data_IF_458344159779
#
_entry.id   IF_458344159779
#
_cell.length_a   1.000
_cell.length_b   1.000
_cell.length_c   1.000
_cell.angle_alpha   90.00
_cell.angle_beta   90.00
_cell.angle_gamma   90.00
#
_symmetry.space_group_name_H-M   'P 1'
#
loop_
_entity.id
_entity.type
_entity.pdbx_description
1 polymer ?
#
# COMPACT_ATOMS: atom_id res chain seq x y z
N UNK A 1 6.87 5.17 43.43
CA UNK A 1 6.87 4.92 42.01
C UNK A 1 6.14 5.73 41.09
N UNK A 2 6.12 6.25 40.52
CA UNK A 2 5.63 7.14 39.34
C UNK A 2 6.05 6.22 37.58
N UNK A 3 5.06 5.46 37.47
CA UNK A 3 4.74 4.58 35.94
C UNK A 3 5.29 5.80 34.90
N UNK A 4 6.35 5.89 34.45
CA UNK A 4 6.55 6.97 33.40
C UNK A 4 5.86 6.38 32.43
N UNK A 5 4.80 6.93 31.43
CA UNK A 5 4.07 6.48 30.32
C UNK A 5 5.54 6.93 29.16
N UNK A 6 5.75 5.92 28.13
CA UNK A 6 6.23 5.28 27.01
C UNK A 6 6.13 6.81 26.10
N UNK A 7 7.07 7.67 25.96
CA UNK A 7 6.74 8.84 24.98
C UNK A 7 6.82 8.21 23.55
N UNK A 8 5.84 7.84 23.22
CA UNK A 8 5.60 7.77 21.88
C UNK A 8 6.08 9.22 20.89
N UNK A 9 7.13 8.98 20.20
CA UNK A 9 7.35 9.94 19.43
C UNK A 9 5.95 10.25 18.78
N UNK A 10 5.60 11.73 19.07
CA UNK A 10 4.30 12.84 18.60
C UNK A 10 4.93 12.56 16.91
N UNK A 11 3.73 12.07 16.27
CA UNK A 11 4.22 11.12 14.66
C UNK A 11 4.18 12.24 13.86
N UNK A 12 5.52 11.66 13.11
CA UNK A 12 6.10 12.89 12.28
C UNK A 12 5.15 13.46 11.29
N UNK A 13 4.67 14.96 11.28
CA UNK A 13 3.44 15.07 10.01
C UNK A 13 4.14 14.74 8.72
N UNK A 14 3.12 14.05 7.85
CA UNK A 14 3.51 13.82 6.56
C UNK A 14 3.96 15.14 5.60
N UNK A 15 4.89 14.25 4.88
CA UNK A 15 6.03 15.38 4.23
C UNK A 15 5.08 15.40 2.83
N UNK A 16 4.49 16.27 2.74
CA UNK A 16 3.65 16.98 1.95
C UNK A 16 4.33 17.78 0.68
N UNK A 17 4.16 16.87 -0.36
CA UNK A 17 4.70 17.33 -2.23
C UNK A 17 6.69 16.82 -1.53
N UNK A 18 7.37 15.99 -0.82
CA UNK A 18 8.07 15.10 -0.94
C UNK A 18 8.08 14.12 -1.85
N UNK A 19 9.72 14.82 -3.29
CA UNK A 19 10.27 13.82 -3.39
C UNK A 19 10.29 12.62 -3.21
N UNK A 20 9.54 11.20 -3.94
CA UNK A 20 9.64 10.20 -2.88
C UNK A 20 10.61 9.29 -3.65
N UNK A 21 10.86 7.62 -3.64
CA UNK A 21 10.94 6.47 -4.18
C UNK A 21 10.16 4.98 -3.51
N UNK A 22 9.67 4.41 -4.52
CA UNK A 22 9.04 2.81 -4.40
C UNK A 22 9.68 2.00 -4.58
N UNK A 23 10.41 1.20 -3.17
CA UNK A 23 11.77 -0.01 -3.55
C UNK A 23 11.16 -0.82 -3.06
N UNK A 24 10.05 -1.29 -3.41
CA UNK A 24 9.81 -3.21 -3.20
C UNK A 24 10.33 -3.84 -3.83
N UNK A 25 10.99 -3.79 -5.09
CA UNK A 25 11.39 -5.12 -5.72
C UNK A 25 13.31 -5.27 -5.51
N UNK A 26 13.58 -3.85 -4.38
CA UNK A 26 14.47 -4.00 -3.71
C UNK A 26 14.71 -2.47 -3.12
N UNK A 27 15.69 -2.81 -1.86
CA UNK A 27 15.62 -1.58 -1.05
C UNK A 27 17.15 -1.02 -0.93
N UNK A 28 17.21 0.16 -1.82
CA UNK A 28 18.96 0.66 -1.54
C UNK A 28 18.57 2.45 -1.37
N UNK A 29 19.89 2.42 -1.12
CA UNK A 29 20.16 3.95 -0.66
C UNK A 29 19.25 5.00 -1.14
N UNK A 30 18.23 6.35 -0.98
CA UNK A 30 17.81 6.86 -1.51
C UNK A 30 18.52 7.92 -2.61
N UNK A 31 17.86 8.21 -3.60
CA UNK A 31 18.60 9.34 -4.29
C UNK A 31 18.81 10.84 -3.33
N UNK A 32 19.74 11.65 -4.30
CA UNK A 32 19.76 12.59 -3.38
C UNK A 32 18.45 13.76 -3.65
N UNK A 33 18.04 14.48 -2.42
CA UNK A 33 16.40 15.56 -2.79
C UNK A 33 15.45 13.66 -2.05
N UNK A 34 15.45 12.39 -2.52
CA UNK A 34 14.34 12.33 -1.79
C UNK A 34 14.09 12.08 -0.66
N UNK A 35 13.14 12.91 0.32
CA UNK A 35 12.32 12.63 1.36
C UNK A 35 11.50 11.91 1.71
N UNK A 36 11.07 11.05 1.35
CA UNK A 36 10.07 9.61 1.49
C UNK A 36 10.30 8.42 0.33
N UNK A 37 10.34 7.24 1.34
CA UNK A 37 10.68 6.24 0.76
C UNK A 37 9.15 5.24 0.73
N UNK A 38 8.95 4.52 0.21
CA UNK A 38 8.34 3.15 0.58
C UNK A 38 9.28 1.56 0.47
N UNK A 39 9.11 0.97 0.94
CA UNK A 39 9.82 -0.07 1.37
C UNK A 39 9.08 -1.51 1.46
N UNK A 40 9.19 -2.65 1.22
CA UNK A 40 8.36 -3.61 1.47
C UNK A 40 8.80 -3.97 2.93
N UNK A 41 7.81 -4.66 3.64
CA UNK A 41 7.52 -5.13 5.01
C UNK A 41 8.50 -5.99 5.78
N UNK A 42 9.69 -6.43 5.07
CA UNK A 42 10.82 -7.44 5.00
C UNK A 42 12.00 -6.24 4.79
N UNK A 43 11.90 -4.92 4.22
CA UNK A 43 13.21 -4.35 4.16
C UNK A 43 13.62 -3.55 5.29
N UNK A 44 14.75 -2.99 5.73
CA UNK A 44 14.68 -1.91 6.77
C UNK A 44 14.11 -0.26 6.11
N UNK A 45 14.01 0.66 7.08
CA UNK A 45 13.64 1.52 6.64
C UNK A 45 15.07 2.35 6.36
N UNK A 46 14.80 3.28 5.43
CA UNK A 46 15.74 4.38 4.43
C UNK A 46 16.20 5.13 6.14
N UNK A 47 17.62 5.67 6.24
CA UNK A 47 17.55 6.78 7.37
C UNK A 47 17.65 8.29 6.52
N UNK A 48 17.30 8.94 7.48
CA UNK A 48 16.88 10.35 7.22
C UNK A 48 15.37 10.93 6.08
N UNK A 49 14.69 9.79 5.83
CA UNK A 49 13.74 9.67 4.82
C UNK A 49 12.54 9.53 5.51
N UNK A 50 11.30 9.93 5.64
CA UNK A 50 10.36 9.57 6.04
C UNK A 50 9.47 8.24 5.53
N UNK A 51 9.17 6.96 6.16
CA UNK A 51 9.00 5.77 5.58
C UNK A 51 7.94 5.54 5.64
N UNK A 52 7.41 4.65 4.60
CA UNK A 52 6.16 3.88 4.53
C UNK A 52 6.76 2.50 4.25
N UNK A 53 5.71 1.68 4.88
CA UNK A 53 6.04 0.26 5.09
C UNK A 53 5.04 -0.21 4.21
N UNK A 54 5.26 -1.06 2.94
CA UNK A 54 4.32 -2.18 2.08
C UNK A 54 4.08 -3.05 3.23
N UNK A 55 2.64 -3.43 3.13
CA UNK A 55 2.09 -4.87 3.28
C UNK A 55 0.84 -5.42 2.85
N UNK A 56 1.08 -6.25 2.03
CA UNK A 56 0.26 -6.86 1.41
C UNK A 56 -1.09 -7.48 2.47
N UNK A 57 -2.27 -6.54 2.51
CA UNK A 57 -3.20 -7.24 3.54
C UNK A 57 -4.57 -7.91 3.16
N UNK A 58 -5.04 -7.58 2.18
CA UNK A 58 -5.73 -8.50 0.83
C UNK A 58 -5.62 -10.01 -0.34
N UNK A 59 -4.19 -9.81 -0.18
CA UNK A 59 -3.71 -11.51 -0.79
C UNK A 59 -2.22 -11.58 -0.16
N UNK A 60 -1.93 -12.68 -0.07
CA UNK A 60 -0.88 -13.78 0.35
C UNK A 60 0.12 -13.62 -0.32
N UNK A 61 1.53 -13.05 0.23
CA UNK A 61 2.74 -13.19 -0.33
C UNK A 61 3.53 -14.18 -1.33
N UNK A 62 3.78 -14.01 -2.30
CA UNK A 62 4.27 -15.64 -3.39
C UNK A 62 5.15 -16.62 -1.99
N UNK A 63 5.78 -15.92 -1.16
CA UNK A 63 6.84 -16.57 -0.27
C UNK A 63 6.33 -17.10 0.82
N UNK A 64 4.79 -16.70 0.76
CA UNK A 64 4.12 -17.08 2.58
C UNK A 64 2.92 -18.34 1.73
N UNK A 65 2.43 -18.20 0.32
CA UNK A 65 1.69 -19.82 -0.05
C UNK A 65 1.35 -20.10 0.32
N UNK A 66 2.57 -21.35 1.10
CA UNK A 66 2.27 -22.48 1.35
C UNK A 66 1.59 -23.17 2.66
N UNK A 67 2.19 -21.85 3.39
CA UNK A 67 2.05 -21.25 5.10
C UNK A 67 0.73 -21.22 4.95
N UNK A 68 -0.09 -20.24 3.72
CA UNK A 68 -1.31 -20.00 3.66
C UNK A 68 -2.75 -21.25 3.58
N UNK A 69 -2.01 -22.08 2.68
CA UNK A 69 -2.87 -23.37 1.72
C UNK A 69 -2.75 -24.57 2.90
N UNK A 70 -1.59 -24.84 3.50
CA UNK A 70 -1.48 -25.97 4.81
C UNK A 70 -2.00 -25.03 6.08
N UNK A 71 -1.98 -23.76 6.44
CA UNK A 71 -2.48 -23.93 8.00
C UNK A 71 -3.06 -22.90 8.18
N UNK A 72 -3.99 -22.08 6.73
CA UNK A 72 -4.90 -20.88 7.13
C UNK A 72 -5.52 -21.27 5.49
N UNK A 73 -5.84 -22.03 5.38
CA UNK A 73 -6.60 -22.58 4.03
C UNK A 73 -7.86 -21.63 4.44
N UNK A 74 -8.97 -21.73 5.14
CA UNK A 74 -10.27 -21.30 5.20
C UNK A 74 -10.33 -19.58 5.49
N UNK A 75 -8.93 -19.20 5.34
CA UNK A 75 -9.01 -17.65 5.27
C UNK A 75 -8.49 -17.39 3.92
N UNK A 76 -8.48 -18.55 2.86
CA UNK A 76 -7.94 -18.27 1.79
C UNK A 76 -9.50 -18.44 0.97
N UNK A 77 -9.89 -17.14 -0.06
CA UNK A 77 -10.95 -17.42 -1.00
C UNK A 77 -10.75 -18.37 -1.90
N UNK A 78 -12.12 -19.14 -1.87
CA UNK A 78 -11.89 -20.28 -2.69
C UNK A 78 -13.11 -20.12 -3.79
N UNK A 79 -12.87 -20.63 -4.97
CA UNK A 79 -13.71 -20.77 -6.25
C UNK A 79 -14.99 -21.84 -5.75
N UNK A 80 -16.20 -21.74 -6.78
CA UNK A 80 -17.05 -22.44 -7.06
C UNK A 80 -16.41 -24.12 -7.04
N UNK A 81 -15.26 -24.41 -7.70
CA UNK A 81 -14.89 -25.67 -7.28
C UNK A 81 -14.19 -26.10 -6.21
N UNK A 82 -13.85 -25.24 -5.68
CA UNK A 82 -12.99 -25.49 -3.97
C UNK A 82 -11.44 -25.01 -3.60
N UNK A 83 -11.17 -24.91 -5.35
CA UNK A 83 -9.62 -24.69 -5.33
C UNK A 83 -9.18 -23.24 -4.93
N UNK A 84 -8.23 -22.26 -4.49
CA UNK A 84 -8.24 -21.42 -4.30
C UNK A 84 -8.13 -20.43 -5.02
N UNK A 85 -8.84 -19.06 -5.24
CA UNK A 85 -8.64 -17.77 -6.16
C UNK A 85 -7.41 -17.59 -5.72
N UNK A 86 -6.79 -17.51 -7.34
CA UNK A 86 -5.61 -16.37 -7.09
C UNK A 86 -5.74 -15.13 -8.02
N UNK A 87 -4.98 -14.46 -8.09
CA UNK A 87 -4.72 -13.07 -8.90
C UNK A 87 -4.31 -13.50 -9.95
N UNK A 88 -4.88 -12.90 -11.43
CA UNK A 88 -4.56 -13.40 -12.47
C UNK A 88 -3.35 -12.89 -13.16
N UNK A 89 -3.24 -11.71 -12.77
CA UNK A 89 -1.79 -11.16 -13.11
C UNK A 89 -0.47 -11.40 -12.34
N UNK A 90 -0.79 -12.23 -11.00
CA UNK A 90 0.15 -12.72 -9.84
C UNK A 90 -0.37 -14.07 -9.37
N UNK A 91 0.05 -14.78 -9.88
CA UNK A 91 -0.97 -16.87 -10.33
C UNK A 91 -0.15 -17.17 -8.46
N UNK A 92 0.98 -16.94 -8.08
CA UNK A 92 1.68 -16.77 -6.98
C UNK A 92 0.92 -16.49 -5.79
N UNK A 93 0.25 -15.37 -5.84
CA UNK A 93 -0.62 -14.68 -5.04
C UNK A 93 -2.20 -15.38 -4.49
N UNK A 94 -2.18 -15.68 -3.79
CA UNK A 94 -3.98 -16.30 -3.09
C UNK A 94 -4.64 -14.94 -2.44
N UNK A 95 -5.68 -14.88 -3.16
CA UNK A 95 -7.03 -13.66 -2.57
C UNK A 95 -7.85 -14.12 -1.37
N UNK A 96 -7.30 -13.12 -0.53
CA UNK A 96 -7.67 -13.68 0.89
C UNK A 96 -9.62 -13.38 1.51
N UNK A 97 -10.02 -14.15 2.13
CA UNK A 97 -11.35 -14.19 2.50
C UNK A 97 -11.57 -13.37 3.37
N UNK A 98 -12.27 -12.10 2.83
CA UNK A 98 -13.15 -11.07 3.78
C UNK A 98 -14.14 -11.32 4.16
N UNK A 99 -14.90 -12.23 3.53
CA UNK A 99 -16.55 -12.17 3.15
C UNK A 99 -17.25 -12.34 4.88
N UNK A 100 -16.40 -12.54 5.68
CA UNK A 100 -17.12 -12.99 7.23
C UNK A 100 -16.45 -11.94 8.46
N UNK A 101 -17.00 -11.08 9.28
CA UNK A 101 -16.46 -10.62 10.34
C UNK A 101 -15.19 -11.59 11.39
N UNK A 102 -15.58 -12.81 11.15
CA UNK A 102 -14.81 -13.86 11.74
C UNK A 102 -13.49 -13.97 11.27
N UNK A 103 -13.89 -14.05 10.04
CA UNK A 103 -12.28 -13.96 8.70
C UNK A 103 -11.19 -12.84 9.17
N UNK A 104 -12.22 -11.49 9.06
CA UNK A 104 -11.59 -10.25 8.40
C UNK A 104 -10.99 -10.02 10.10
N UNK A 105 -11.55 -10.12 11.18
CA UNK A 105 -10.81 -10.94 12.85
C UNK A 105 -9.34 -11.34 12.64
N UNK A 106 -9.91 -12.32 11.99
CA UNK A 106 -8.21 -13.30 12.12
C UNK A 106 -6.99 -12.73 11.02
N UNK A 107 -7.72 -12.12 10.19
CA UNK A 107 -6.83 -11.52 8.92
C UNK A 107 -6.28 -9.92 9.82
N UNK A 108 -6.62 -9.36 9.98
CA UNK A 108 -6.37 -8.26 11.15
C UNK A 108 -5.27 -8.48 11.71
N UNK A 109 -5.27 -9.55 12.90
CA UNK A 109 -4.53 -9.82 13.64
C UNK A 109 -2.66 -10.54 13.12
N UNK A 110 -2.84 -11.26 11.76
CA UNK A 110 -1.69 -11.42 11.08
C UNK A 110 -1.36 -10.17 10.47
N UNK A 111 -1.86 -9.26 9.78
CA UNK A 111 -1.69 -8.06 8.78
C UNK A 111 -1.37 -6.86 10.10
N UNK A 112 -2.04 -7.02 11.62
CA UNK A 112 -1.73 -6.82 12.55
C UNK A 112 -0.02 -7.23 13.18
N UNK A 113 0.42 -7.53 13.35
CA UNK A 113 1.19 -8.46 13.58
C UNK A 113 2.78 -8.07 12.49
N UNK A 114 2.20 -7.73 11.61
CA UNK A 114 3.10 -6.79 10.26
C UNK A 114 3.14 -5.45 10.40
N UNK A 115 2.13 -4.78 10.90
CA UNK A 115 2.17 -3.27 11.38
C UNK A 115 2.95 -2.86 12.13
N UNK A 116 2.88 -3.81 13.41
CA UNK A 116 3.54 -3.60 14.75
C UNK A 116 4.95 -3.67 14.72
N UNK A 117 5.77 -4.55 13.58
CA UNK A 117 6.71 -4.72 13.42
C UNK A 117 7.61 -3.83 12.25
N UNK A 118 6.64 -3.29 11.59
CA UNK A 118 6.88 -1.73 11.00
C UNK A 118 7.52 -0.43 11.84
N UNK A 119 5.95 -0.81 12.54
CA UNK A 119 6.11 0.65 13.71
C UNK A 119 7.75 0.54 14.63
N UNK A 120 7.62 -0.80 14.79
CA UNK A 120 8.95 -1.50 15.98
C UNK A 120 10.12 -0.95 15.18
N UNK A 121 10.36 -1.28 13.55
CA UNK A 121 11.66 -0.93 13.36
C UNK A 121 11.64 0.42 12.69
N UNK A 122 10.56 1.67 12.90
CA UNK A 122 10.80 3.13 13.28
C UNK A 122 10.26 3.25 11.41
N UNK A 123 9.23 2.58 10.55
CA UNK A 123 8.60 3.24 9.86
C UNK A 123 7.55 4.14 10.53
N UNK A 124 7.22 5.23 9.57
CA UNK A 124 6.01 6.08 10.11
C UNK A 124 4.36 6.03 9.59
N UNK A 125 4.45 5.49 8.60
CA UNK A 125 3.20 4.76 7.40
C UNK A 125 3.38 3.58 7.75
N UNK A 126 2.09 2.55 6.94
CA UNK A 126 1.85 1.87 6.19
C UNK A 126 0.98 2.39 5.35
N UNK A 127 1.67 1.23 3.80
CA UNK A 127 0.54 1.56 2.80
C UNK A 127 0.26 -0.10 2.68
N UNK A 128 -1.35 -0.37 2.49
CA UNK A 128 -1.50 -2.04 2.13
C UNK A 128 -2.08 -2.28 1.50
N UNK A 129 -1.40 -3.25 0.68
CA UNK A 129 -2.20 -3.09 -0.59
C UNK A 129 -2.53 -4.15 -1.31
N UNK A 130 -3.51 -4.54 -2.74
CA UNK A 130 -4.32 -5.28 -3.00
C UNK A 130 -6.34 -5.07 -2.57
N UNK A 131 -5.85 -3.72 -1.91
CA UNK A 131 -7.52 -3.25 -0.99
C UNK A 131 -8.76 -3.29 -2.29
N UNK A 132 -8.54 -3.78 -3.14
CA UNK A 132 -9.42 -3.59 -4.53
C UNK A 132 -9.45 -5.23 -4.86
N UNK A 133 -8.95 -6.32 -4.00
CA UNK A 133 -9.16 -7.78 -4.53
C UNK A 133 -10.53 -8.48 -4.76
N UNK A 134 -11.50 -7.42 -4.45
CA UNK A 134 -12.83 -8.01 -4.35
C UNK A 134 -13.18 -8.32 -5.87
N UNK A 135 -12.49 -7.23 -6.44
CA UNK A 135 -12.60 -6.85 -7.96
C UNK A 135 -12.23 -8.10 -8.85
N UNK A 136 -11.18 -8.84 -8.52
CA UNK A 136 -10.68 -9.90 -8.50
C UNK A 136 -11.33 -11.74 -7.82
N UNK A 137 -12.48 -11.22 -7.60
CA UNK A 137 -13.00 -12.62 -6.51
C UNK A 137 -13.51 -13.37 -6.99
N UNK A 138 -14.48 -12.56 -8.41
CA UNK A 138 -15.76 -13.64 -9.20
C UNK A 138 -16.88 -13.32 -8.56
N UNK A 139 -17.08 -12.04 -7.69
CA UNK A 139 -17.54 -11.73 -7.37
C UNK A 139 -17.99 -12.00 -5.98
N UNK A 140 -17.18 -13.18 -5.39
CA UNK A 140 -17.73 -13.72 -4.03
C UNK A 140 -17.25 -12.74 -2.65
N UNK A 141 -16.52 -11.70 -3.31
CA UNK A 141 -16.56 -10.56 -1.82
C UNK A 141 -17.07 -9.50 -2.99
N UNK A 142 -17.34 -8.46 -1.89
CA UNK A 142 -17.83 -6.84 -2.08
C UNK A 142 -16.79 -6.01 -1.33
N UNK A 143 -16.95 -4.66 -2.39
CA UNK A 143 -16.42 -3.70 -1.27
C UNK A 143 -16.21 -3.10 -0.22
N UNK A 144 -17.57 -3.46 0.44
CA UNK A 144 -17.79 -3.53 2.21
C UNK A 144 -17.40 -4.53 3.17
N UNK A 145 -16.79 -5.97 2.11
CA UNK A 145 -16.04 -6.69 2.66
C UNK A 145 -14.94 -6.09 2.92
N UNK A 146 -14.01 -5.54 2.55
CA UNK A 146 -12.71 -4.90 1.94
C UNK A 146 -12.62 -3.71 2.83
N UNK A 147 -13.23 -3.24 3.09
CA UNK A 147 -13.44 -1.65 3.98
C UNK A 147 -13.94 -2.26 5.59
N UNK A 148 -14.36 -3.10 5.09
CA UNK A 148 -14.26 -3.44 6.62
C UNK A 148 -13.10 -4.16 7.12
N UNK A 149 -12.47 -4.69 6.74
CA UNK A 149 -11.02 -4.60 7.19
C UNK A 149 -9.97 -3.67 6.75
N UNK A 150 -10.69 -3.01 6.00
CA UNK A 150 -9.72 -2.09 5.94
C UNK A 150 -9.53 -0.83 7.73
N UNK A 151 -10.74 -0.79 7.90
CA UNK A 151 -11.18 -0.15 8.96
C UNK A 151 -10.52 -0.48 9.87
N UNK A 152 -10.51 -1.96 10.08
CA UNK A 152 -9.90 -2.79 11.04
C UNK A 152 -8.34 -2.35 11.29
N UNK A 153 -7.62 -2.51 9.89
CA UNK A 153 -6.39 -2.11 9.96
C UNK A 153 -5.61 -1.09 10.42
N UNK A 154 -6.97 0.39 10.15
CA UNK A 154 -6.55 1.63 10.15
C UNK A 154 -6.44 1.64 11.79
N UNK A 155 -7.57 1.29 12.61
CA UNK A 155 -7.20 1.19 14.12
C UNK A 155 -5.83 0.48 14.57
N UNK A 156 -5.82 -0.31 13.89
CA UNK A 156 -5.08 -1.02 14.66
C UNK A 156 -3.33 -0.36 14.27
N UNK A 157 -2.79 0.18 12.82
CA UNK A 157 -2.36 0.85 12.38
C UNK A 157 -2.23 2.15 13.33
N UNK A 158 -3.70 3.03 13.54
CA UNK A 158 -3.39 4.03 14.66
C UNK A 158 -2.87 3.48 16.14
N UNK A 159 -3.36 2.43 16.62
CA UNK A 159 -2.72 1.87 17.76
C UNK A 159 -1.17 1.92 17.88
N UNK A 160 -0.47 1.65 16.93
CA UNK A 160 0.57 1.08 16.43
C UNK A 160 1.53 3.32 16.41
N UNK A 161 0.56 3.87 16.19
CA UNK A 161 1.15 5.13 16.34
C UNK A 161 1.93 5.48 14.69
N UNK A 162 1.62 5.02 13.67
CA UNK A 162 1.50 4.94 12.35
C UNK A 162 0.61 5.16 11.37
N UNK A 163 0.70 5.85 10.57
CA UNK A 163 -0.44 6.71 9.40
C UNK A 163 -1.10 5.42 8.24
N UNK A 164 -1.85 5.01 7.85
CA UNK A 164 -2.54 3.80 7.11
C UNK A 164 -2.69 4.41 5.41
N UNK A 165 -2.46 4.05 4.58
CA UNK A 165 -2.96 4.77 3.06
C UNK A 165 -3.34 3.95 2.29
N UNK A 166 -4.47 4.21 1.95
CA UNK A 166 -5.35 3.52 0.83
C UNK A 166 -4.60 3.30 -0.30
N UNK A 167 -4.55 1.91 -0.82
CA UNK A 167 -3.33 1.61 -2.35
C UNK A 167 -4.74 1.88 -3.11
N UNK A 168 -4.49 2.12 -4.52
CA UNK A 168 -5.16 1.65 -5.14
C UNK A 168 -6.87 2.02 -4.99
N UNK A 169 -7.93 1.55 -5.68
CA UNK A 169 -9.65 1.67 -5.35
C UNK A 169 -9.94 3.16 -5.19
N UNK A 170 -9.51 3.94 -7.07
CA UNK A 170 -10.03 5.29 -6.38
C UNK A 170 -11.15 5.54 -6.46
N UNK A 171 -12.27 4.47 -6.90
CA UNK A 171 -13.44 4.75 -6.66
C UNK A 171 -14.08 4.55 -5.33
N UNK A 172 -13.44 4.49 -4.50
CA UNK A 172 -13.64 4.65 -2.95
C UNK A 172 -13.86 6.11 -2.45
N UNK A 173 -13.20 6.80 -3.34
CA UNK A 173 -13.29 8.23 -2.85
C UNK A 173 -13.50 8.92 -1.33
N UNK A 174 -14.08 9.47 -0.97
CA UNK A 174 -14.68 10.24 0.49
C UNK A 174 -14.97 8.82 1.79
N UNK A 175 -15.01 7.46 1.06
CA UNK A 175 -15.04 6.21 2.11
C UNK A 175 -13.94 5.82 2.22
N UNK A 176 -12.94 6.01 2.01
CA UNK A 176 -11.30 5.12 1.90
C UNK A 176 -11.33 6.10 3.27
N UNK A 177 -11.54 7.47 3.13
CA UNK A 177 -11.11 8.33 4.67
C UNK A 177 -11.96 8.39 5.54
N UNK A 178 -13.45 8.51 5.41
CA UNK A 178 -14.52 8.54 6.42
C UNK A 178 -14.63 7.19 6.67
N UNK A 179 -14.73 5.73 6.22
CA UNK A 179 -15.26 4.63 6.02
C UNK A 179 -14.20 3.86 7.36
N UNK A 180 -12.91 3.85 6.41
CA UNK A 180 -11.99 3.14 6.25
C UNK A 180 -10.79 3.88 6.99
N UNK A 181 -10.85 4.89 7.17
CA UNK A 181 -9.95 5.60 8.29
C UNK A 181 -8.40 5.62 7.94
N UNK A 182 -8.43 5.96 6.31
CA UNK A 182 -6.84 5.67 5.50
C UNK A 182 -6.39 7.42 5.65
N UNK A 183 -5.50 7.68 5.89
CA UNK A 183 -4.75 9.14 6.18
C UNK A 183 -4.41 9.87 4.66
N UNK A 184 -3.74 9.05 3.66
CA UNK A 184 -3.13 9.32 2.53
C UNK A 184 -3.68 8.26 1.53
N UNK A 185 -3.28 8.22 0.26
CA UNK A 185 -3.52 7.58 -0.80
C UNK A 185 -1.95 7.40 -1.43
N UNK A 186 -1.64 5.82 -1.90
CA UNK A 186 -0.99 5.30 -2.94
C UNK A 186 -1.32 5.18 -4.06
N UNK A 187 -1.27 5.66 -5.15
CA UNK A 187 -1.95 5.22 -6.57
C UNK A 187 -1.22 4.93 -7.50
N UNK A 188 -1.37 3.78 -8.26
CA UNK A 188 -0.51 3.67 -9.40
C UNK A 188 -1.43 4.05 -10.62
N UNK A 189 -0.57 4.69 -11.61
CA UNK A 189 -0.96 5.01 -12.73
C UNK A 189 -2.21 5.82 -12.81
N UNK A 190 -2.35 6.48 -11.62
CA UNK A 190 -3.41 7.62 -11.81
C UNK A 190 -3.52 9.21 -12.84
N UNK A 191 -2.16 9.33 -13.80
CA UNK A 191 -2.24 9.93 -14.40
C UNK A 191 -2.94 9.50 -15.87
N UNK A 192 -2.36 8.04 -16.17
CA UNK A 192 -2.45 6.80 -16.89
C UNK A 192 -3.85 6.54 -17.15
N UNK A 193 -5.09 6.52 -16.05
CA UNK A 193 -5.99 6.01 -15.92
C UNK A 193 -7.13 6.92 -15.68
N UNK A 194 -6.52 8.98 -15.70
CA UNK A 194 -7.34 9.86 -15.50
C UNK A 194 -7.86 9.78 -14.21
N UNK A 195 -7.52 9.23 -12.87
CA UNK A 195 -7.90 8.96 -12.04
C UNK A 195 -7.52 9.82 -10.35
N UNK A 196 -6.49 10.76 -10.65
CA UNK A 196 -5.90 11.41 -9.71
C UNK A 196 -6.65 12.09 -9.27
N UNK A 197 -7.84 12.81 -9.71
CA UNK A 197 -9.06 13.67 -8.83
C UNK A 197 -9.27 13.36 -7.49
N UNK A 198 -9.31 11.83 -8.32
CA UNK A 198 -10.47 11.23 -7.10
C UNK A 198 -9.61 10.42 -5.64
N UNK A 199 -8.54 10.62 -5.85
CA UNK A 199 -7.44 10.73 -4.63
C UNK A 199 -7.13 12.07 -4.00
N UNK A 200 -6.77 13.29 -4.95
CA UNK A 200 -6.65 14.60 -4.36
C UNK A 200 -7.91 15.32 -3.70
N UNK A 201 -8.94 15.12 -4.08
CA UNK A 201 -10.10 15.69 -3.32
C UNK A 201 -10.29 15.24 -2.06
N UNK A 202 -9.86 14.08 -1.77
CA UNK A 202 -9.99 13.79 -0.61
C UNK A 202 -8.68 13.64 0.41
N UNK A 203 -7.72 13.70 -0.22
CA UNK A 203 -6.32 13.51 0.54
C UNK A 203 -5.67 14.59 0.29
N UNK A 204 -5.67 15.56 -0.80
CA UNK A 204 -4.77 16.70 -0.76
C UNK A 204 -3.41 16.47 -1.45
N UNK A 205 -2.33 16.91 -0.78
CA UNK A 205 -1.03 16.26 -0.84
C UNK A 205 -0.65 15.39 -0.10
N UNK A 206 -1.41 14.46 0.59
CA UNK A 206 -1.17 13.42 0.65
C UNK A 206 -1.38 12.09 -0.39
N UNK A 207 -0.92 12.38 -1.46
CA UNK A 207 -0.85 11.21 -2.57
C UNK A 207 0.60 10.99 -2.94
N UNK A 208 0.28 9.36 -2.98
CA UNK A 208 1.64 9.39 -4.05
C UNK A 208 1.27 8.92 -4.94
N UNK A 209 1.27 9.24 -6.03
CA UNK A 209 1.53 8.25 -7.53
C UNK A 209 2.78 7.98 -8.18
N UNK A 210 2.25 6.35 -8.73
CA UNK A 210 3.37 6.07 -9.51
C UNK A 210 3.04 5.83 -10.76
N UNK A 211 3.73 6.62 -12.10
CA UNK A 211 3.78 6.00 -13.41
C UNK A 211 4.69 4.93 -13.62
N UNK A 212 4.18 3.99 -14.32
CA UNK A 212 4.76 3.09 -15.21
C UNK A 212 5.44 3.11 -16.66
N UNK A 213 6.65 2.84 -16.59
CA UNK A 213 7.20 2.93 -17.99
C UNK A 213 6.96 2.49 -18.87
N UNK A 214 6.23 1.05 -19.02
CA UNK A 214 5.55 0.22 -19.70
C UNK A 214 3.93 0.85 -19.98
N UNK A 215 3.63 1.01 -19.64
CA UNK A 215 1.83 1.83 -19.89
C UNK A 215 1.61 3.08 -19.98
N UNK A 216 2.55 4.31 -19.52
CA UNK A 216 2.73 5.64 -19.27
C UNK A 216 2.20 6.41 -20.63
N UNK A 217 1.15 7.00 -20.98
CA UNK A 217 0.68 7.69 -22.59
C UNK A 217 1.59 9.08 -22.29
N UNK A 218 2.64 8.98 -22.95
CA UNK A 218 3.43 10.05 -23.35
C UNK A 218 4.49 10.60 -22.48
N UNK A 219 5.53 11.93 -22.40
CA UNK A 219 6.46 12.06 -21.97
C UNK A 219 6.03 12.61 -20.60
N UNK A 220 6.65 11.73 -19.27
CA UNK A 220 6.71 12.14 -17.87
C UNK A 220 6.74 13.26 -17.65
N UNK A 221 7.63 14.49 -17.83
CA UNK A 221 6.94 15.40 -17.60
C UNK A 221 5.94 15.91 -18.05
N UNK A 222 5.13 15.97 -19.42
CA UNK A 222 3.86 16.23 -19.34
C UNK A 222 2.88 15.77 -18.27
N UNK A 223 2.82 14.38 -17.87
CA UNK A 223 2.06 13.33 -17.22
C UNK A 223 2.37 14.62 -15.35
N UNK A 224 3.74 15.20 -15.42
CA UNK A 224 3.89 16.00 -14.20
C UNK A 224 3.22 17.57 -14.12
N UNK A 225 2.60 18.11 -15.38
CA UNK A 225 2.11 19.30 -15.66
C UNK A 225 0.94 19.24 -15.77
N UNK A 226 0.42 18.14 -15.58
CA UNK A 226 -1.32 17.68 -15.87
C UNK A 226 -1.93 18.42 -14.55
N UNK A 227 -3.20 18.40 -13.97
CA UNK A 227 -3.94 18.89 -13.20
C UNK A 227 -4.96 17.79 -13.54
N UNK A 228 -5.22 17.19 -12.18
CA UNK A 228 -4.78 17.36 -10.31
C UNK A 228 -3.31 16.00 -10.44
N UNK A 229 -2.78 16.30 -11.58
CA UNK A 229 -1.51 15.24 -10.82
C UNK A 229 -0.79 15.82 -9.70
N UNK A 230 -0.75 14.53 -8.75
CA UNK A 230 -0.01 15.14 -7.44
C UNK A 230 1.49 15.32 -7.59
N UNK A 231 2.01 16.22 -6.45
CA UNK A 231 3.47 16.78 -6.72
C UNK A 231 4.42 15.22 -5.82
N UNK A 232 4.14 14.66 -5.36
CA UNK A 232 4.57 13.50 -5.24
C UNK A 232 4.42 12.37 -6.39
N UNK A 233 4.62 12.55 -7.04
CA UNK A 233 4.39 11.63 -8.45
C UNK A 233 5.72 11.33 -9.05
N UNK A 234 6.10 9.87 -9.33
CA UNK A 234 7.26 9.11 -10.14
C UNK A 234 7.02 8.27 -11.07
N UNK A 235 7.97 8.29 -12.05
CA UNK A 235 8.18 7.23 -12.88
C UNK A 235 8.98 5.88 -12.74
N UNK A 236 8.40 4.71 -12.37
CA UNK A 236 9.40 3.56 -12.10
C UNK A 236 9.48 2.47 -13.33
N UNK A 237 10.25 1.66 -13.51
CA UNK A 237 10.02 0.54 -13.99
C UNK A 237 9.17 -0.79 -13.33
N UNK A 238 8.49 -1.66 -14.13
CA UNK A 238 7.30 -2.39 -13.38
C UNK A 238 7.58 -3.41 -12.65
N UNK A 239 8.96 -4.05 -12.56
CA UNK A 239 9.45 -4.51 -11.85
C UNK A 239 10.37 -4.08 -10.29
N UNK A 240 9.96 -2.83 -10.53
CA UNK A 240 10.63 -1.97 -9.02
C UNK A 240 11.68 -2.34 -8.70
N UNK A 241 12.88 -2.98 -10.13
CA UNK A 241 14.09 -3.05 -9.81
C UNK A 241 15.03 -2.32 -9.12
N UNK A 242 16.23 -2.23 -8.28
CA UNK A 242 17.39 -1.57 -7.67
C UNK A 242 17.96 -1.17 -8.92
N UNK A 243 18.95 0.03 -8.62
CA UNK A 243 19.71 0.84 -9.52
C UNK A 243 21.05 0.18 -10.33
N UNK A 244 21.26 -0.86 -9.91
CA UNK A 244 22.33 -1.72 -10.24
C UNK A 244 21.96 -3.28 -11.00
N UNK A 245 20.32 -3.06 -11.41
CA UNK A 245 19.52 -3.94 -12.43
C UNK A 245 19.39 -3.49 -13.77
N UNK A 246 19.03 -4.24 -14.52
CA UNK A 246 19.01 -3.56 -15.69
C UNK A 246 17.91 -3.38 -16.39
N UNK A 247 17.04 -2.88 -16.52
CA UNK A 247 15.70 -2.26 -16.42
C UNK A 247 15.29 -0.66 -15.17
N UNK A 248 16.19 -0.76 -14.81
CA UNK A 248 15.93 0.16 -13.21
C UNK A 248 15.74 1.81 -14.13
N UNK A 249 14.31 2.08 -13.47
CA UNK A 249 14.30 3.78 -14.18
C UNK A 249 13.84 4.19 -12.74
N UNK A 250 14.30 5.09 -12.57
CA UNK A 250 13.40 6.18 -11.94
C UNK A 250 13.50 7.92 -12.09
N UNK A 251 12.23 8.31 -12.34
CA UNK A 251 12.20 9.93 -12.50
C UNK A 251 10.94 9.98 -11.56
N UNK A 252 10.73 11.55 -11.42
CA UNK A 252 9.98 12.32 -10.19
C UNK A 252 10.05 13.43 -10.54
N UNK A 253 8.43 13.82 -10.33
CA UNK A 253 7.71 15.23 -10.84
C UNK A 253 8.76 16.37 -9.96
N UNK A 254 9.07 17.82 -10.73
CA UNK A 254 9.68 18.65 -9.90
C UNK A 254 9.09 19.12 -8.45
#
# INVERSE_FOLDING_TARGET
MACGAPTGQAGQAWPEGARFDYQLGAAYPPGDGVGLVVRDSTAEPAEGAYNVCYVNGFQSQPQDRDLWLEDRRDLVLSGDDGEPVTDPAWPDELILDTSTPAKRERLAEFAGEVVARCADSGFQAIEVDNLDSYTRSAGALDVEDNLALAAELARIAHEHGVLIGQKNAAELGERGRDEAGFDFAVAEECVRWDECSAYTDVYGQAVLDIEYTDDLEGPFREACERVPTPRSTILRDRDLVGPDERGYTYDACP
#
